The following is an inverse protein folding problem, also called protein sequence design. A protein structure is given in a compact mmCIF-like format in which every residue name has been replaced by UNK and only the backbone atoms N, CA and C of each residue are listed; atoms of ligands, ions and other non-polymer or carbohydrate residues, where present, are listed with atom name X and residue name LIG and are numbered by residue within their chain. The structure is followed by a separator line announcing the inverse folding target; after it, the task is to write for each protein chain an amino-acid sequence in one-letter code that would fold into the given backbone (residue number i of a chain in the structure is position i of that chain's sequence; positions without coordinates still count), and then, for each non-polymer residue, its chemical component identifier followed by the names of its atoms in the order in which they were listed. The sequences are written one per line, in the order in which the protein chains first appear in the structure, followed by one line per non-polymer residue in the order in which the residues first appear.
data_IF_093380507846
#
_entry.id   IF_093380507846
#
_cell.length_a   1.000
_cell.length_b   1.000
_cell.length_c   1.000
_cell.angle_alpha   90.00
_cell.angle_beta   90.00
_cell.angle_gamma   90.00
#
_symmetry.space_group_name_H-M   'P 1'
#
loop_
_entity.id
_entity.type
_entity.pdbx_description
1 polymer ?
#
# COMPACT_ATOMS: atom_id res chain seq x y z
N UNK A 1 -16.82 -18.77 -25.21
CA UNK A 1 -16.49 -17.38 -25.00
C UNK A 1 -16.17 -16.61 -24.09
N UNK A 2 -15.14 -16.69 -23.48
CA UNK A 2 -15.19 -16.12 -22.37
C UNK A 2 -15.04 -13.97 -22.81
N UNK A 3 -16.03 -13.97 -23.16
CA UNK A 3 -16.15 -12.38 -22.97
C UNK A 3 -17.20 -11.37 -21.93
N UNK A 4 -17.47 -12.52 -20.80
CA UNK A 4 -18.28 -11.97 -19.74
C UNK A 4 -17.92 -11.51 -18.36
N UNK A 5 -17.40 -10.94 -18.17
CA UNK A 5 -16.93 -9.65 -17.22
C UNK A 5 -16.08 -8.30 -17.85
N UNK A 6 -16.80 -6.98 -18.22
CA UNK A 6 -16.15 -6.13 -19.06
C UNK A 6 -15.46 -5.52 -18.33
N UNK A 7 -15.05 -5.59 -17.54
CA UNK A 7 -13.98 -4.87 -16.25
C UNK A 7 -12.32 -4.75 -17.65
N UNK A 8 -12.18 -3.74 -18.21
CA UNK A 8 -11.21 -3.37 -18.72
C UNK A 8 -10.01 -2.34 -17.77
N UNK A 9 -10.37 -2.10 -16.53
CA UNK A 9 -9.85 -1.40 -15.69
C UNK A 9 -9.71 -2.10 -14.39
N UNK A 10 -8.63 -2.32 -13.81
CA UNK A 10 -8.08 -2.78 -12.55
C UNK A 10 -7.08 -1.75 -11.79
N UNK A 11 -7.78 -1.47 -10.65
CA UNK A 11 -6.61 -0.45 -9.50
C UNK A 11 -6.41 -2.13 -8.65
N UNK A 12 -4.87 -1.65 -8.24
CA UNK A 12 -4.64 -2.49 -7.12
C UNK A 12 -3.89 -1.39 -6.37
N UNK A 13 -4.20 -1.48 -4.81
CA UNK A 13 -4.06 -1.09 -4.01
C UNK A 13 -2.73 -1.56 -2.99
N UNK A 14 -1.31 -0.78 -2.78
CA UNK A 14 -0.90 -1.20 -1.87
C UNK A 14 -1.13 -1.73 -0.30
N UNK A 15 -0.60 -2.02 0.59
CA UNK A 15 -0.27 -2.25 1.95
C UNK A 15 0.15 -0.38 2.07
N UNK A 16 -0.54 0.28 3.35
CA UNK A 16 0.03 1.42 3.96
C UNK A 16 1.08 0.95 5.02
N UNK A 17 1.62 1.77 5.67
CA UNK A 17 2.89 1.06 6.76
C UNK A 17 2.01 1.11 8.30
N UNK A 18 1.78 -0.51 7.65
CA UNK A 18 0.85 -1.29 8.67
C UNK A 18 1.16 -1.39 10.17
N UNK A 19 2.89 -1.37 10.63
CA UNK A 19 3.29 -1.45 11.56
C UNK A 19 2.94 -0.23 12.40
N UNK A 20 2.70 1.02 11.75
CA UNK A 20 2.01 2.45 12.20
C UNK A 20 0.48 2.69 11.85
N UNK A 21 -0.06 1.79 11.78
CA UNK A 21 -2.04 1.82 12.14
C UNK A 21 -1.95 1.70 13.62
N UNK A 22 -3.35 2.88 13.92
CA UNK A 22 -3.45 2.77 15.64
C UNK A 22 -4.10 1.33 16.04
N UNK A 23 -4.36 0.74 15.66
CA UNK A 23 -4.79 -0.61 15.86
C UNK A 23 -3.35 -1.02 16.33
N UNK A 24 -2.26 -1.23 15.72
CA UNK A 24 -0.62 -2.30 16.22
C UNK A 24 -0.14 -1.37 16.76
N UNK A 25 -0.54 -0.08 17.02
CA UNK A 25 0.13 0.80 17.87
C UNK A 25 -0.53 0.32 19.59
N UNK A 26 -1.69 0.51 19.44
CA UNK A 26 -2.23 -0.24 20.87
C UNK A 26 -2.30 -1.48 21.39
N UNK A 27 -1.99 -2.43 20.13
CA UNK A 27 -1.82 -3.81 20.62
C UNK A 27 -0.23 -4.06 21.22
N UNK A 28 0.37 -3.63 20.56
CA UNK A 28 1.89 -3.38 20.99
C UNK A 28 2.46 -2.48 22.13
N UNK A 29 1.41 -2.11 23.05
CA UNK A 29 1.81 -0.65 23.66
C UNK A 29 2.67 0.73 23.19
N UNK A 30 2.68 0.62 22.17
CA UNK A 30 4.15 1.60 21.61
C UNK A 30 3.65 3.16 22.36
N UNK A 31 4.69 3.87 22.37
CA UNK A 31 4.57 5.36 22.81
C UNK A 31 4.94 6.16 21.68
N UNK A 32 4.20 7.15 21.75
CA UNK A 32 3.98 8.31 20.44
C UNK A 32 4.27 7.91 18.87
N UNK A 33 5.13 8.08 18.14
CA UNK A 33 4.75 7.89 17.05
C UNK A 33 5.77 6.63 16.54
N UNK A 34 6.14 5.73 16.91
CA UNK A 34 6.32 4.69 17.04
C UNK A 34 6.15 3.62 16.73
N UNK A 35 6.34 2.72 15.03
CA UNK A 35 5.65 2.18 14.38
C UNK A 35 6.02 0.21 14.81
N UNK A 36 5.73 -0.81 14.64
CA UNK A 36 6.15 -1.78 14.40
C UNK A 36 6.65 -1.98 13.44
N UNK A 37 8.11 -1.95 13.39
CA UNK A 37 8.79 -1.88 12.32
C UNK A 37 8.88 -3.45 11.21
N UNK A 38 8.82 -4.48 11.97
CA UNK A 38 8.79 -5.57 11.54
C UNK A 38 7.37 -6.09 10.43
N UNK A 39 6.70 -5.22 10.50
CA UNK A 39 4.90 -5.53 10.11
C UNK A 39 5.57 -4.23 9.05
N UNK A 40 5.99 -3.19 9.11
CA UNK A 40 6.51 -2.42 8.42
C UNK A 40 7.28 -2.96 6.98
N UNK A 41 8.25 -3.92 7.47
CA UNK A 41 9.08 -4.85 6.40
C UNK A 41 8.29 -5.59 5.80
N UNK A 42 7.60 -6.26 6.29
CA UNK A 42 6.26 -7.58 5.73
C UNK A 42 5.49 -6.20 4.53
N UNK A 43 5.13 -5.08 5.20
CA UNK A 43 4.16 -4.46 3.93
C UNK A 43 5.05 -3.88 3.22
N UNK A 44 6.26 -3.55 3.20
CA UNK A 44 7.48 -3.40 1.65
C UNK A 44 7.46 -4.48 0.90
N UNK A 45 7.63 -5.50 1.43
CA UNK A 45 8.07 -7.31 0.87
C UNK A 45 6.49 -7.83 0.18
N UNK A 46 5.75 -7.11 0.85
CA UNK A 46 4.37 -7.66 -0.07
C UNK A 46 4.40 -6.65 -1.12
N UNK A 47 4.32 -5.14 -1.05
CA UNK A 47 4.30 -4.35 -1.88
C UNK A 47 5.01 -4.56 -3.36
N UNK A 48 6.29 -5.06 -2.65
CA UNK A 48 7.41 -5.00 -4.20
C UNK A 48 6.83 -6.68 -4.41
N UNK A 49 6.22 -7.58 -4.02
CA UNK A 49 5.68 -8.64 -4.98
C UNK A 49 4.32 -8.72 -5.53
N UNK A 50 3.58 -7.85 -4.94
CA UNK A 50 2.37 -6.98 -5.64
C UNK A 50 2.63 -5.86 -7.10
N UNK A 51 3.44 -5.17 -7.31
CA UNK A 51 3.29 -4.49 -7.68
C UNK A 51 4.75 -5.06 -8.90
N UNK A 52 5.67 -6.01 -8.71
CA UNK A 52 5.94 -7.18 -9.33
C UNK A 52 5.12 -8.17 -10.82
N UNK A 53 3.79 -8.43 -9.66
CA UNK A 53 3.01 -9.47 -10.37
C UNK A 53 1.96 -8.03 -11.11
N UNK A 54 1.39 -7.27 -10.83
CA UNK A 54 0.53 -5.67 -11.57
C UNK A 54 1.76 -6.04 -13.11
N UNK A 55 2.82 -5.61 -12.97
CA UNK A 55 3.68 -5.24 -14.11
C UNK A 55 3.90 -6.73 -15.31
N UNK A 56 4.00 -7.98 -14.77
CA UNK A 56 3.73 -9.23 -15.13
C UNK A 56 2.50 -9.33 -15.83
N UNK A 57 1.52 -8.68 -15.43
CA UNK A 57 -0.19 -8.98 -15.88
C UNK A 57 0.35 -8.03 -17.57
N UNK A 58 0.26 -6.87 -16.89
CA UNK A 58 0.37 -5.35 -17.97
C UNK A 58 0.52 -6.34 -19.15
N UNK A 59 1.90 -7.30 -19.21
CA UNK A 59 2.41 -7.82 -20.09
C UNK A 59 1.97 -8.91 -21.11
N UNK A 60 1.23 -9.70 -20.00
CA UNK A 60 0.36 -10.91 -20.88
C UNK A 60 -1.11 -10.69 -21.44
N UNK A 61 -1.48 -9.52 -20.57
CA UNK A 61 -3.23 -9.08 -21.07
C UNK A 61 -3.13 -7.51 -21.63
N UNK A 62 -2.64 -7.14 -22.73
CA UNK A 62 -2.85 -6.07 -22.89
C UNK A 62 -3.39 -5.09 -23.17
N UNK A 63 -5.37 -6.05 -23.24
CA UNK A 63 -6.92 -5.44 -23.14
C UNK A 63 -7.22 -5.23 -21.61
N UNK A 64 -6.12 -5.14 -20.39
CA UNK A 64 -6.28 -4.77 -19.10
C UNK A 64 -5.69 -3.82 -19.22
N UNK A 65 -6.65 -2.87 -18.39
CA UNK A 65 -5.94 -1.64 -17.78
C UNK A 65 -5.62 -1.68 -16.91
N UNK A 66 -4.30 -2.15 -15.89
CA UNK A 66 -4.15 -2.27 -14.50
C UNK A 66 -3.33 -0.84 -14.18
N UNK A 67 -3.26 -0.28 -12.63
CA UNK A 67 -2.49 0.45 -12.31
C UNK A 67 -2.46 -0.04 -10.90
N UNK A 68 -1.07 -0.17 -10.26
CA UNK A 68 -0.40 -0.59 -8.82
C UNK A 68 -0.69 1.38 -8.35
N UNK A 69 -1.03 1.33 -7.11
CA UNK A 69 -1.24 2.82 -6.22
C UNK A 69 -0.50 2.33 -5.24
N UNK A 70 0.92 2.96 -5.05
CA UNK A 70 1.65 2.99 -3.67
C UNK A 70 1.05 4.28 -2.74
N UNK A 71 0.37 3.49 -2.15
CA UNK A 71 -0.43 4.72 -0.76
C UNK A 71 0.82 4.20 0.32
N UNK A 72 1.55 3.38 0.40
CA UNK A 72 2.79 2.80 1.43
C UNK A 72 3.53 4.38 1.49
N UNK A 73 4.19 4.51 0.43
CA UNK A 73 5.35 6.12 0.66
C UNK A 73 4.46 7.21 1.14
N UNK A 74 2.90 7.27 0.57
CA UNK A 74 2.24 8.59 0.81
C UNK A 74 2.07 8.67 1.89
N UNK A 75 1.42 7.48 2.82
CA UNK A 75 0.87 7.76 4.12
C UNK A 75 2.35 7.98 5.42
N UNK A 76 3.59 7.21 4.52
CA UNK A 76 4.52 7.43 5.44
C UNK A 76 5.25 8.73 5.22
N UNK A 77 5.28 9.45 4.58
CA UNK A 77 5.49 10.84 4.46
C UNK A 77 4.39 12.10 5.25
N UNK A 78 2.97 10.96 5.16
CA UNK A 78 2.70 12.00 5.96
C UNK A 78 2.71 11.89 7.22
N UNK A 79 2.69 10.95 7.74
CA UNK A 79 3.08 10.30 9.14
C UNK A 79 4.20 10.91 9.49
N UNK A 80 5.31 11.02 8.93
CA UNK A 80 6.78 11.64 9.03
C UNK A 80 6.85 12.95 9.03
N UNK A 81 5.70 13.92 7.90
CA UNK A 81 5.59 15.28 8.47
C UNK A 81 4.19 15.70 8.21
N UNK A 82 3.55 15.23 9.53
CA UNK A 82 2.19 16.00 9.47
C UNK A 82 1.68 17.18 8.86
N UNK A 83 2.65 18.48 9.75
CA UNK A 83 2.52 19.61 9.59
C UNK A 83 2.40 20.08 7.40
N UNK A 84 3.24 19.55 7.15
CA UNK A 84 3.48 19.42 5.41
C UNK A 84 2.08 18.68 4.84
N UNK A 85 0.44 18.03 5.17
CA UNK A 85 -0.48 17.86 5.33
C UNK A 85 -0.91 18.47 5.51
N UNK A 86 -1.56 19.38 6.80
CA UNK A 86 -1.97 20.30 7.21
C UNK A 86 -2.42 19.46 8.79
N UNK A 87 -1.96 18.31 9.03
CA UNK A 87 -2.25 17.92 10.31
C UNK A 87 -1.09 18.41 11.61
N UNK A 88 -1.90 18.20 12.78
CA UNK A 88 -0.99 18.85 13.95
C UNK A 88 -0.39 16.92 14.69
N UNK A 89 0.27 16.98 15.95
CA UNK A 89 0.69 15.97 16.44
C UNK A 89 0.18 16.16 18.01
#
# INVERSE_FOLDING_TARGET
NVKSEGRTRLAVIGLPPFGCLPSQITLHNLIGNTCVEEFNEVARSFNRKIKALVENKKLHYPGLRIAYIDIYNKLADMIRFPSKYGFEE
#
